data_IF_569238803529
#
_entry.id   IF_569238803529
#
_cell.length_a   1.000
_cell.length_b   1.000
_cell.length_c   1.000
_cell.angle_alpha   90.00
_cell.angle_beta   90.00
_cell.angle_gamma   90.00
#
_symmetry.space_group_name_H-M   'P 1'
#
loop_
_entity.id
_entity.type
_entity.pdbx_description
1 polymer ?
#
# COMPACT_ATOMS: atom_id res chain seq x y z
N UNK A 1 28.68 -56.02 18.90
CA UNK A 1 27.69 -54.36 19.09
C UNK A 1 26.67 -54.58 20.30
N UNK A 2 27.21 -53.63 21.41
CA UNK A 2 26.19 -53.70 22.62
C UNK A 2 25.75 -52.80 22.18
N UNK A 3 23.68 -52.99 22.33
CA UNK A 3 22.55 -51.96 22.16
C UNK A 3 22.93 -51.52 23.73
N UNK A 4 22.71 -50.36 24.19
CA UNK A 4 22.20 -50.39 25.51
C UNK A 4 20.95 -49.77 25.43
N UNK A 5 20.26 -50.57 26.11
CA UNK A 5 18.55 -50.20 25.99
C UNK A 5 18.40 -49.27 26.76
N UNK A 6 19.18 -48.59 27.41
CA UNK A 6 18.27 -47.13 28.02
C UNK A 6 19.62 -46.09 27.84
N UNK A 7 20.17 -46.11 27.19
CA UNK A 7 20.79 -44.79 26.71
C UNK A 7 20.13 -43.92 25.63
N UNK A 8 19.92 -44.95 24.86
CA UNK A 8 18.67 -44.67 23.44
C UNK A 8 17.32 -43.81 23.87
N UNK A 9 17.05 -44.20 24.69
CA UNK A 9 15.89 -43.44 25.42
C UNK A 9 16.03 -41.91 26.22
N UNK A 10 17.38 -42.16 26.71
CA UNK A 10 17.75 -40.79 26.90
C UNK A 10 18.04 -39.60 26.26
N UNK A 11 18.46 -40.42 25.19
CA UNK A 11 19.38 -39.64 24.39
C UNK A 11 18.09 -39.05 23.06
N UNK A 12 17.25 -39.86 23.22
CA UNK A 12 16.29 -39.37 22.27
C UNK A 12 14.89 -38.18 23.23
N UNK A 13 15.12 -38.43 24.77
CA UNK A 13 14.53 -37.36 25.31
C UNK A 13 15.37 -35.68 25.19
N UNK A 14 16.64 -36.11 25.44
CA UNK A 14 17.35 -35.34 24.80
C UNK A 14 17.35 -34.47 23.71
N UNK A 15 17.13 -35.10 22.67
CA UNK A 15 17.08 -34.15 21.47
C UNK A 15 15.87 -33.82 21.32
N UNK A 16 14.29 -34.34 21.77
CA UNK A 16 13.40 -33.72 21.68
C UNK A 16 13.22 -32.53 22.60
N UNK A 17 14.04 -32.18 23.67
CA UNK A 17 14.09 -31.38 24.82
C UNK A 17 15.01 -29.86 23.84
N UNK A 18 16.03 -30.62 23.13
CA UNK A 18 16.48 -29.63 22.06
C UNK A 18 15.97 -28.93 20.96
N UNK A 19 15.30 -29.98 20.45
CA UNK A 19 14.73 -29.36 19.45
C UNK A 19 13.18 -28.31 19.57
N UNK A 20 12.67 -28.84 20.67
CA UNK A 20 11.66 -28.24 21.24
C UNK A 20 12.23 -26.40 21.38
N UNK A 21 13.71 -26.60 22.17
CA UNK A 21 14.13 -25.31 22.53
C UNK A 21 14.51 -24.43 21.35
N UNK A 22 14.92 -25.23 20.52
CA UNK A 22 15.58 -24.67 18.60
C UNK A 22 14.33 -23.76 18.21
N UNK A 23 12.85 -24.81 18.66
CA UNK A 23 11.54 -24.01 17.89
C UNK A 23 11.31 -22.99 18.32
N UNK A 24 11.32 -22.85 19.73
CA UNK A 24 10.79 -21.44 20.91
C UNK A 24 11.51 -20.23 20.10
N UNK A 25 13.16 -20.57 20.29
CA UNK A 25 14.16 -19.60 19.95
C UNK A 25 13.79 -19.09 18.44
N UNK A 26 13.62 -19.80 17.64
CA UNK A 26 13.34 -19.59 16.19
C UNK A 26 12.25 -18.99 16.06
N UNK A 27 10.95 -18.81 17.09
CA UNK A 27 9.46 -18.11 16.69
C UNK A 27 9.77 -17.30 17.30
N UNK A 28 10.55 -16.96 18.38
CA UNK A 28 10.95 -15.65 19.36
C UNK A 28 11.56 -14.62 18.53
N UNK A 29 12.95 -15.25 17.56
CA UNK A 29 13.61 -14.36 16.94
C UNK A 29 12.87 -13.48 15.55
N UNK A 30 11.73 -14.74 14.99
CA UNK A 30 10.53 -14.16 14.03
C UNK A 30 9.84 -12.87 14.22
N UNK A 31 9.05 -13.81 15.70
CA UNK A 31 7.97 -12.92 16.70
C UNK A 31 9.16 -11.04 16.38
N UNK A 32 10.31 -11.12 16.93
CA UNK A 32 11.20 -9.69 17.32
C UNK A 32 11.15 -9.30 16.10
N UNK A 33 11.74 -9.50 14.81
CA UNK A 33 11.67 -9.26 13.64
C UNK A 33 10.52 -8.82 12.52
N UNK A 34 9.33 -9.27 12.99
CA UNK A 34 7.99 -8.99 12.33
C UNK A 34 7.66 -7.62 13.48
N UNK A 35 7.74 -7.67 14.35
CA UNK A 35 7.56 -6.42 15.07
C UNK A 35 8.42 -5.25 14.65
N UNK A 36 9.60 -5.42 14.63
CA UNK A 36 11.05 -3.90 14.21
C UNK A 36 10.20 -3.77 12.64
N UNK A 37 9.79 -4.89 11.58
CA UNK A 37 9.01 -4.91 10.42
C UNK A 37 8.07 -3.68 10.50
N UNK A 38 6.92 -4.15 11.68
CA UNK A 38 5.58 -3.07 11.63
C UNK A 38 6.26 -2.07 12.30
N UNK A 39 6.84 -2.20 13.22
CA UNK A 39 7.02 -0.64 14.00
C UNK A 39 7.94 0.59 13.35
N UNK A 40 8.47 -0.26 12.19
CA UNK A 40 9.47 0.59 11.25
C UNK A 40 8.98 1.19 10.18
N UNK A 41 7.74 0.28 9.62
CA UNK A 41 6.30 0.38 8.91
C UNK A 41 5.75 1.62 9.19
N UNK A 42 4.92 1.64 10.75
CA UNK A 42 4.04 2.21 11.08
C UNK A 42 4.69 3.71 11.31
N UNK A 43 6.18 3.97 11.53
CA UNK A 43 7.01 5.38 12.18
C UNK A 43 6.80 5.83 10.95
N UNK A 44 7.09 5.25 9.48
CA UNK A 44 6.68 5.87 7.97
C UNK A 44 5.79 6.14 7.94
N UNK A 45 4.93 5.66 7.57
CA UNK A 45 3.39 5.57 6.93
C UNK A 45 2.54 6.51 8.02
N UNK A 46 2.60 6.61 8.92
CA UNK A 46 2.08 7.29 10.45
C UNK A 46 1.79 8.69 9.16
N UNK A 47 3.11 9.62 8.96
CA UNK A 47 2.72 10.53 8.63
C UNK A 47 2.39 10.73 7.72
N UNK A 48 1.77 9.62 6.36
CA UNK A 48 1.61 9.99 5.46
C UNK A 48 -0.35 9.23 5.31
N UNK A 49 -0.65 8.76 6.43
CA UNK A 49 -1.58 8.88 6.70
C UNK A 49 -2.34 10.07 7.58
N UNK A 50 -1.69 10.39 8.13
CA UNK A 50 -2.37 11.64 8.76
C UNK A 50 -2.57 12.85 7.91
N UNK A 51 -1.84 12.99 6.45
CA UNK A 51 -2.46 13.68 5.32
C UNK A 51 -3.95 13.91 4.89
N UNK A 52 -3.53 15.09 4.65
CA UNK A 52 -5.13 15.75 3.91
C UNK A 52 -5.43 14.55 2.27
N UNK A 53 -6.93 14.97 2.31
CA UNK A 53 -6.94 14.47 0.92
C UNK A 53 -6.74 15.01 -0.29
N UNK A 54 -6.22 16.17 -0.70
CA UNK A 54 -5.55 17.03 -1.03
C UNK A 54 -3.82 16.52 -1.38
N UNK A 55 -3.39 16.54 -0.26
CA UNK A 55 -2.03 16.37 0.70
C UNK A 55 -1.59 14.90 0.05
N UNK A 56 -2.78 14.09 -0.26
CA UNK A 56 -2.44 12.57 -0.77
C UNK A 56 -2.18 12.25 -1.91
N UNK A 57 -3.21 13.11 -2.61
CA UNK A 57 -3.40 13.18 -4.15
C UNK A 57 -2.10 13.91 -4.86
N UNK A 58 -1.62 14.66 -4.44
CA UNK A 58 -0.40 15.63 -4.83
C UNK A 58 1.11 14.38 -4.35
N UNK A 59 1.18 13.95 -3.45
CA UNK A 59 2.18 13.40 -2.92
C UNK A 59 2.19 11.87 -3.91
N UNK A 60 0.68 11.50 -4.38
CA UNK A 60 0.82 10.27 -5.35
C UNK A 60 1.39 11.14 -6.44
N UNK A 61 0.77 12.10 -6.85
CA UNK A 61 1.52 12.59 -8.41
C UNK A 61 3.28 12.41 -8.53
N UNK A 62 3.82 13.45 -7.74
CA UNK A 62 4.96 13.65 -6.96
C UNK A 62 5.93 11.94 -7.68
N UNK A 63 5.38 10.92 -6.68
CA UNK A 63 5.63 9.44 -7.13
C UNK A 63 5.82 9.43 -8.40
N UNK A 64 4.47 9.07 -9.05
CA UNK A 64 4.05 9.00 -10.28
C UNK A 64 5.83 10.27 -11.28
N UNK A 65 5.56 11.49 -10.80
CA UNK A 65 6.41 11.88 -11.75
C UNK A 65 7.98 11.72 -11.62
N UNK A 66 8.65 10.94 -10.45
CA UNK A 66 9.58 10.45 -10.47
C UNK A 66 9.61 9.00 -11.28
N UNK A 67 8.46 8.52 -10.94
CA UNK A 67 8.37 7.11 -11.66
C UNK A 67 8.64 7.58 -13.50
N UNK A 68 7.93 8.23 -13.92
CA UNK A 68 8.11 8.92 -15.08
C UNK A 68 9.76 9.26 -15.38
N UNK A 69 10.36 10.19 -14.83
CA UNK A 69 11.55 10.08 -15.14
C UNK A 69 12.55 9.20 -14.80
N UNK A 70 12.21 8.14 -14.00
CA UNK A 70 13.13 6.87 -14.35
C UNK A 70 12.84 5.91 -15.25
N UNK A 71 11.81 6.24 -16.07
CA UNK A 71 11.14 5.27 -17.31
C UNK A 71 11.84 6.29 -18.63
N UNK A 72 11.72 7.52 -18.19
CA UNK A 72 12.56 8.50 -19.36
C UNK A 72 13.96 8.14 -19.32
N UNK A 73 14.77 7.91 -18.65
CA UNK A 73 16.03 7.31 -18.84
C UNK A 73 16.62 6.30 -19.11
N UNK A 74 15.38 4.96 -18.88
CA UNK A 74 15.24 3.72 -19.43
C UNK A 74 14.85 3.91 -20.25
N UNK A 75 15.09 4.76 -21.38
CA UNK A 75 14.71 5.04 -22.84
C UNK A 75 12.87 4.48 -22.89
N UNK A 76 11.85 4.55 -21.83
CA UNK A 76 10.60 4.01 -22.26
C UNK A 76 9.68 5.63 -22.29
N UNK A 77 9.82 6.44 -23.42
CA UNK A 77 9.56 7.33 -23.39
C UNK A 77 7.80 7.60 -23.70
N UNK A 78 7.88 6.46 -24.18
CA UNK A 78 5.77 6.48 -24.43
C UNK A 78 5.33 6.21 -22.85
N UNK A 79 6.10 5.12 -22.24
CA UNK A 79 5.31 5.17 -20.73
C UNK A 79 6.08 6.19 -19.84
N UNK A 80 6.91 6.73 -19.96
CA UNK A 80 7.24 7.78 -19.36
C UNK A 80 5.98 9.19 -19.45
N UNK A 81 5.75 9.21 -20.58
CA UNK A 81 4.37 10.26 -21.01
C UNK A 81 3.35 10.04 -20.45
N UNK A 82 3.03 8.38 -20.41
CA UNK A 82 2.04 7.98 -19.76
C UNK A 82 1.52 8.11 -18.40
N UNK A 83 2.80 8.02 -17.57
CA UNK A 83 3.08 8.03 -16.39
C UNK A 83 3.22 9.55 -16.20
N UNK A 84 3.56 10.27 -16.54
CA UNK A 84 2.94 11.77 -16.84
C UNK A 84 2.23 12.22 -16.59
N UNK A 85 0.95 11.58 -17.79
CA UNK A 85 -0.06 12.13 -17.53
C UNK A 85 -1.12 11.79 -16.60
N UNK A 86 -0.92 10.63 -15.77
CA UNK A 86 -1.74 10.15 -14.58
C UNK A 86 -1.22 10.69 -13.40
N UNK A 87 -0.08 11.34 -13.32
CA UNK A 87 0.22 12.39 -12.30
C UNK A 87 -0.16 13.64 -12.67
N UNK A 88 -0.60 13.94 -13.59
CA UNK A 88 -1.22 15.24 -14.07
C UNK A 88 -2.50 15.22 -13.19
N UNK A 89 -3.07 14.12 -13.57
CA UNK A 89 -4.85 14.13 -13.04
C UNK A 89 -4.41 13.91 -11.22
N UNK A 90 -3.40 13.12 -11.23
CA UNK A 90 -2.90 13.38 -9.25
C UNK A 90 -3.19 15.07 -9.28
N UNK A 91 -2.29 15.64 -9.95
CA UNK A 91 -1.95 16.85 -9.18
C UNK A 91 -2.92 17.91 -9.06
N UNK A 92 -3.92 17.62 -10.67
CA UNK A 92 -5.36 18.70 -10.77
C UNK A 92 -5.88 18.04 -9.70
N UNK A 93 -6.39 17.08 -9.89
CA UNK A 93 -7.36 16.74 -8.54
C UNK A 93 -7.14 17.11 -7.17
N UNK A 94 -5.78 16.98 -6.65
CA UNK A 94 -5.18 17.00 -5.59
C UNK A 94 -4.94 18.20 -5.11
N UNK A 95 -5.07 19.58 -5.55
CA UNK A 95 -4.28 20.74 -5.88
C UNK A 95 -6.33 21.18 -5.65
N UNK A 96 -7.11 20.85 -6.67
CA UNK A 96 -8.42 21.01 -6.57
C UNK A 96 -8.98 20.94 -4.86
N UNK A 97 -8.38 19.38 -4.62
CA UNK A 97 -8.98 19.52 -3.24
C UNK A 97 -8.43 19.91 -2.23
N UNK A 98 -6.81 20.50 -2.56
CA UNK A 98 -6.45 21.54 -1.61
C UNK A 98 -7.41 23.07 -1.43
N UNK A 99 -7.78 23.42 -2.45
CA UNK A 99 -8.49 24.61 -2.75
C UNK A 99 -9.62 24.66 -2.21
N UNK A 100 -10.31 23.42 -2.29
CA UNK A 100 -11.61 22.93 -1.68
C UNK A 100 -11.66 23.01 -0.06
N UNK A 101 -10.79 22.16 0.37
CA UNK A 101 -10.03 22.35 1.79
C UNK A 101 -9.96 23.55 2.53
N UNK A 102 -9.15 24.68 1.58
CA UNK A 102 -9.14 25.84 2.24
C UNK A 102 -10.52 26.92 2.72
N UNK A 103 -11.26 26.18 1.38
CA UNK A 103 -13.00 26.96 1.54
C UNK A 103 -13.67 26.51 2.73
N UNK A 104 -13.38 25.38 2.67
CA UNK A 104 -14.96 24.43 3.28
C UNK A 104 -14.40 22.72 3.37
N UNK A 105 -13.93 22.92 4.97
CA UNK A 105 -13.26 21.42 5.20
C UNK A 105 -14.33 20.65 5.73
N UNK A 106 -15.18 20.93 5.17
CA UNK A 106 -17.04 19.84 5.67
C UNK A 106 -16.96 18.88 4.17
N UNK A 107 -17.47 17.59 4.40
CA UNK A 107 -17.45 16.48 3.34
C UNK A 107 -16.38 15.89 2.90
N UNK A 108 -15.29 15.65 3.47
CA UNK A 108 -13.79 14.97 3.49
C UNK A 108 -13.77 13.80 2.60
N UNK A 109 -15.09 13.45 3.42
CA UNK A 109 -15.26 11.51 2.74
C UNK A 109 -16.11 11.60 1.55
N UNK A 110 -17.10 12.81 0.95
CA UNK A 110 -17.80 12.59 -0.58
C UNK A 110 -16.51 13.37 -1.22
N UNK A 111 -15.64 14.49 -0.92
CA UNK A 111 -14.35 14.74 -1.51
C UNK A 111 -13.68 13.39 -2.11
N UNK A 112 -13.65 12.50 -0.97
CA UNK A 112 -12.83 11.27 -1.62
C UNK A 112 -13.64 10.32 -2.77
N UNK A 113 -14.79 10.33 -2.41
CA UNK A 113 -15.56 9.99 -3.65
C UNK A 113 -15.56 10.27 -4.88
N UNK A 114 -16.05 11.54 -4.86
CA UNK A 114 -15.82 12.30 -6.23
C UNK A 114 -14.50 12.34 -6.88
N UNK A 115 -13.61 12.59 -6.21
CA UNK A 115 -11.78 12.41 -6.90
C UNK A 115 -11.68 11.47 -7.34
N UNK A 116 -12.33 10.02 -6.54
CA UNK A 116 -11.94 8.79 -6.96
C UNK A 116 -12.68 8.25 -8.43
N UNK A 117 -13.81 8.76 -8.60
CA UNK A 117 -14.60 8.45 -9.88
C UNK A 117 -14.19 9.60 -10.81
N UNK A 118 -13.92 11.10 -10.84
CA UNK A 118 -13.25 11.58 -11.20
C UNK A 118 -12.13 11.69 -12.05
N UNK A 119 -10.94 10.83 -11.18
CA UNK A 119 -9.91 10.45 -11.58
C UNK A 119 -10.34 8.80 -12.59
N UNK A 120 -10.77 8.01 -12.17
CA UNK A 120 -11.71 7.02 -13.45
C UNK A 120 -12.03 7.36 -14.44
N UNK A 121 -12.65 8.38 -14.28
CA UNK A 121 -13.65 9.13 -15.56
C UNK A 121 -12.24 9.49 -16.43
N UNK A 122 -11.28 10.48 -15.65
CA UNK A 122 -10.27 10.94 -17.10
C UNK A 122 -9.22 9.78 -17.09
N UNK A 123 -8.99 8.77 -16.80
CA UNK A 123 -8.21 7.83 -17.16
C UNK A 123 -8.89 6.83 -18.20
N UNK A 124 -10.12 6.36 -18.32
CA UNK A 124 -11.04 6.25 -19.24
C UNK A 124 -10.99 6.76 -20.50
N UNK A 125 -11.17 8.16 -20.18
CA UNK A 125 -11.20 8.78 -21.49
C UNK A 125 -9.76 9.22 -22.07
N UNK A 126 -9.00 8.81 -21.81
CA UNK A 126 -7.24 8.93 -21.80
C UNK A 126 -6.85 7.60 -23.14
N UNK A 127 -7.05 8.24 -24.40
CA UNK A 127 -6.81 6.74 -25.06
C UNK A 127 -5.31 6.36 -24.98
N UNK A 128 -4.69 7.40 -24.47
CA UNK A 128 -3.04 6.78 -24.46
C UNK A 128 -2.99 6.23 -23.23
N UNK A 129 -3.44 6.53 -22.48
CA UNK A 129 -3.65 5.98 -20.70
C UNK A 129 -4.00 4.64 -20.94
N UNK A 130 -5.13 4.16 -21.56
CA UNK A 130 -5.87 2.94 -22.23
C UNK A 130 -4.95 1.91 -22.89
N UNK A 131 -3.96 2.51 -23.66
CA UNK A 131 -3.41 1.86 -25.01
C UNK A 131 -2.21 0.58 -24.16
N UNK A 132 -1.68 1.78 -23.31
CA UNK A 132 -0.52 0.79 -22.31
C UNK A 132 -1.00 0.31 -21.30
N UNK A 133 -2.25 1.28 -20.32
CA UNK A 133 -2.47 0.56 -19.05
C UNK A 133 -3.78 0.02 -19.58
N UNK A 134 -4.52 -1.12 -20.07
CA UNK A 134 -5.69 -1.25 -20.48
C UNK A 134 -6.12 -1.68 -18.97
N UNK A 135 -7.52 -1.27 -18.81
CA UNK A 135 -8.22 -1.19 -17.51
C UNK A 135 -7.79 -0.39 -16.45
N UNK A 136 -6.83 0.38 -16.61
CA UNK A 136 -6.28 1.17 -15.49
C UNK A 136 -7.78 1.79 -14.90
N UNK A 137 -8.42 2.17 -15.07
CA UNK A 137 -9.73 3.08 -15.17
C UNK A 137 -10.27 2.32 -13.74
N UNK A 138 -10.57 1.28 -13.65
CA UNK A 138 -10.52 0.39 -12.71
C UNK A 138 -10.22 0.53 -11.45
N UNK A 139 -8.99 1.10 -11.04
CA UNK A 139 -7.92 0.91 -9.86
C UNK A 139 -8.73 2.10 -9.33
N UNK A 140 -8.99 3.32 -9.73
CA UNK A 140 -9.54 3.92 -8.48
C UNK A 140 -11.16 3.48 -7.89
N UNK A 141 -11.75 2.79 -8.96
CA UNK A 141 -13.02 2.08 -8.54
C UNK A 141 -12.72 1.28 -7.45
N UNK A 142 -11.88 0.19 -8.09
CA UNK A 142 -11.60 -0.59 -6.58
C UNK A 142 -11.42 -0.07 -5.37
N UNK A 143 -10.11 0.83 -5.19
CA UNK A 143 -9.61 1.57 -4.27
C UNK A 143 -11.22 2.53 -3.39
N UNK A 144 -12.23 2.74 -4.12
CA UNK A 144 -13.56 3.24 -3.77
C UNK A 144 -14.05 2.31 -3.07
N UNK A 145 -14.51 0.66 -3.83
CA UNK A 145 -15.56 0.18 -3.28
C UNK A 145 -14.05 -0.80 -1.97
N UNK A 146 -12.88 -0.63 -1.81
CA UNK A 146 -12.71 -0.98 -0.54
C UNK A 146 -12.71 0.48 0.38
N UNK A 147 -12.72 1.18 0.56
CA UNK A 147 -12.95 2.76 1.16
C UNK A 147 -14.31 2.46 1.60
N UNK A 148 -15.30 2.17 1.07
CA UNK A 148 -16.57 2.03 1.01
C UNK A 148 -16.96 0.69 2.17
N UNK A 149 -16.41 -0.43 1.79
CA UNK A 149 -16.82 -1.47 2.81
C UNK A 149 -16.30 -1.64 3.58
N UNK A 150 -14.80 -1.03 3.69
CA UNK A 150 -14.11 -0.47 5.32
C UNK A 150 -14.87 0.14 6.18
N UNK A 151 -15.65 1.20 5.62
CA UNK A 151 -16.52 2.45 6.41
C UNK A 151 -17.67 1.46 6.87
N UNK A 152 -18.09 0.78 5.95
CA UNK A 152 -19.48 -0.23 6.39
C UNK A 152 -18.86 -0.96 7.86
N UNK A 153 -18.14 -1.90 7.28
CA UNK A 153 -17.56 -3.01 8.77
C UNK A 153 -17.18 -2.04 9.53
N UNK A 154 -16.73 -0.96 9.51
CA UNK A 154 -16.27 -0.13 10.88
C UNK A 154 -17.45 0.67 11.66
N UNK A 155 -18.46 0.57 10.94
CA UNK A 155 -19.80 0.83 11.83
C UNK A 155 -20.69 -0.04 12.69
N UNK A 156 -20.33 -1.62 11.97
CA UNK A 156 -20.80 -2.91 12.83
C UNK A 156 -20.36 -3.37 13.36
N UNK A 157 -18.49 -3.08 13.95
CA UNK A 157 -18.09 -3.10 14.69
C UNK A 157 -17.66 -2.25 16.02
N UNK A 158 -18.45 -1.53 15.48
CA UNK A 158 -17.87 -0.19 17.21
C UNK A 158 -19.83 -0.13 17.72
#
# INVERSE_FOLDING_TARGET
PYALPGVEKRFLYLLIILGVIVIISYIQKLNKLLNFIINTLNKIFKPIISLSVGQKFVLLAIIFLIISAIDLILRGEHIANVDAIIAYYFLVIGVLNLLFEYWNESFQKLRIIVSLILLSVLIYYTPEVTKIYPKAYYLPIIILILFLVYQFLRKFYI
#
